data_IF_181654612164
#
_entry.id   IF_181654612164
#
_cell.length_a   1.000
_cell.length_b   1.000
_cell.length_c   1.000
_cell.angle_alpha   90.00
_cell.angle_beta   90.00
_cell.angle_gamma   90.00
#
_symmetry.space_group_name_H-M   'P 1'
#
loop_
_entity.id
_entity.type
_entity.pdbx_description
1 polymer ?
#
# COMPACT_ATOMS: atom_id res chain seq x y z
N UNK A 1 -25.58 -17.29 4.99
CA UNK A 1 -24.94 -16.48 4.12
C UNK A 1 -23.51 -15.58 4.95
N UNK A 2 -21.90 -15.93 4.72
CA UNK A 2 -21.44 -14.55 4.80
C UNK A 2 -21.19 -13.34 4.24
N UNK A 3 -21.09 -11.92 4.40
CA UNK A 3 -21.28 -10.75 3.90
C UNK A 3 -20.17 -10.08 4.54
N UNK A 4 -18.67 -10.49 3.94
CA UNK A 4 -17.51 -10.12 4.37
C UNK A 4 -17.05 -9.04 3.21
N UNK A 5 -15.77 -8.29 3.76
CA UNK A 5 -14.49 -8.05 2.75
C UNK A 5 -13.32 -7.99 3.06
N UNK A 6 -12.54 -8.38 1.96
CA UNK A 6 -11.23 -8.42 3.00
C UNK A 6 -10.06 -7.28 2.19
N UNK A 7 -9.96 -6.41 2.44
CA UNK A 7 -8.95 -5.24 2.69
C UNK A 7 -7.55 -5.26 2.79
N UNK A 8 -6.74 -5.89 1.58
CA UNK A 8 -4.89 -5.52 1.90
C UNK A 8 -4.50 -4.58 0.29
N UNK A 9 -3.22 -4.36 0.82
CA UNK A 9 -2.17 -3.46 0.32
C UNK A 9 -1.36 -4.32 -0.65
N UNK A 10 -1.16 -3.70 -1.77
CA UNK A 10 0.05 -3.79 -2.73
C UNK A 10 0.53 -2.92 -2.97
N UNK A 11 1.89 -2.58 -2.82
CA UNK A 11 3.47 -2.28 -3.24
C UNK A 11 3.45 -1.68 -4.48
N UNK A 12 2.35 -1.42 -5.64
CA UNK A 12 2.56 -0.94 -6.80
C UNK A 12 2.43 0.57 -7.23
N UNK A 13 3.34 1.02 -6.98
CA UNK A 13 3.09 2.47 -7.00
C UNK A 13 3.70 2.96 -8.19
N UNK A 14 2.49 4.53 -8.39
CA UNK A 14 3.55 4.94 -10.08
C UNK A 14 4.27 6.18 -9.44
N UNK A 15 4.97 6.85 -10.43
CA UNK A 15 5.76 8.29 -9.92
C UNK A 15 4.25 9.52 -9.55
N UNK A 16 5.17 10.05 -8.69
CA UNK A 16 4.17 11.16 -8.18
C UNK A 16 4.31 12.44 -7.32
N UNK A 17 4.18 12.76 -6.77
CA UNK A 17 4.99 14.19 -6.09
C UNK A 17 5.75 14.28 -5.03
N UNK A 18 7.05 14.42 -4.99
CA UNK A 18 7.64 13.98 -3.93
C UNK A 18 7.47 14.80 -2.78
N UNK A 19 6.35 15.89 -2.55
CA UNK A 19 5.50 15.90 -1.16
C UNK A 19 4.74 14.58 -0.78
N UNK A 20 4.64 14.44 0.72
CA UNK A 20 4.13 13.44 1.26
C UNK A 20 2.57 14.11 1.07
N UNK A 21 1.55 13.21 0.95
CA UNK A 21 -0.08 12.95 0.81
C UNK A 21 0.03 13.82 -0.49
N UNK A 22 0.70 14.03 -1.16
CA UNK A 22 0.31 15.35 -2.61
C UNK A 22 -0.52 14.38 -3.46
N UNK A 23 -1.66 14.43 -4.09
CA UNK A 23 -2.52 13.62 -5.28
C UNK A 23 -2.17 14.70 -6.29
N UNK A 24 -1.98 15.58 -6.44
CA UNK A 24 -1.83 16.49 -7.62
C UNK A 24 -1.04 15.73 -8.63
N UNK A 25 -1.15 15.35 -9.97
CA UNK A 25 -0.53 15.23 -11.10
C UNK A 25 0.50 15.61 -11.53
N UNK A 26 1.81 15.18 -11.88
CA UNK A 26 2.72 15.63 -12.67
C UNK A 26 3.14 16.05 -13.93
N UNK A 27 3.41 16.41 -14.62
CA UNK A 27 3.31 17.56 -15.91
C UNK A 27 3.81 16.46 -16.78
N UNK A 28 4.77 15.89 -16.20
CA UNK A 28 5.61 14.90 -16.93
C UNK A 28 6.15 13.30 -16.05
N UNK A 29 6.04 12.25 -16.30
CA UNK A 29 6.50 11.23 -15.04
C UNK A 29 7.81 11.45 -14.86
N UNK A 30 8.94 12.17 -15.42
CA UNK A 30 10.11 12.21 -14.87
C UNK A 30 10.49 13.75 -14.03
N UNK A 31 8.90 14.24 -13.68
CA UNK A 31 9.60 14.96 -12.94
C UNK A 31 9.27 14.44 -11.32
N UNK A 32 9.87 15.57 -10.27
CA UNK A 32 9.59 14.79 -9.07
C UNK A 32 8.46 15.62 -8.27
N UNK A 33 8.43 16.61 -9.00
CA UNK A 33 7.34 17.41 -8.24
C UNK A 33 5.79 18.38 -9.17
N UNK A 34 4.72 18.02 -8.70
CA UNK A 34 3.87 18.71 -9.11
C UNK A 34 3.81 20.17 -9.46
N UNK A 35 2.93 20.85 -10.19
CA UNK A 35 3.00 22.29 -10.61
C UNK A 35 2.52 23.45 -9.54
N UNK A 36 2.23 22.80 -8.51
CA UNK A 36 1.72 23.33 -7.36
C UNK A 36 3.23 23.56 -6.43
N UNK A 37 4.12 22.34 -6.52
CA UNK A 37 5.29 22.18 -5.78
C UNK A 37 6.63 22.36 -6.58
N UNK A 38 6.67 22.85 -8.42
CA UNK A 38 7.38 23.10 -8.56
C UNK A 38 8.77 24.07 -7.67
N UNK A 39 8.11 24.82 -6.84
CA UNK A 39 9.22 25.30 -5.65
C UNK A 39 10.53 24.81 -5.40
N UNK A 40 9.87 23.36 -4.67
CA UNK A 40 10.50 22.44 -4.04
C UNK A 40 11.49 21.85 -5.12
N UNK A 41 11.68 21.76 -5.90
CA UNK A 41 12.12 21.50 -7.17
C UNK A 41 13.62 22.07 -7.08
N UNK A 42 14.05 23.49 -6.53
CA UNK A 42 15.30 24.07 -6.37
C UNK A 42 15.78 23.72 -4.61
N UNK A 43 15.04 23.35 -4.07
CA UNK A 43 15.32 22.90 -2.59
C UNK A 43 16.78 21.96 -2.78
N UNK A 44 17.60 21.52 -1.98
CA UNK A 44 18.36 20.50 -1.53
C UNK A 44 17.14 19.33 -1.42
N UNK A 45 17.97 18.12 -1.57
CA UNK A 45 17.30 16.93 -1.73
C UNK A 45 17.47 16.20 -0.42
N UNK A 46 17.67 16.95 0.56
CA UNK A 46 18.08 16.37 1.74
C UNK A 46 16.79 16.88 2.99
N UNK A 47 15.99 15.88 3.36
CA UNK A 47 14.65 15.92 3.94
C UNK A 47 14.84 16.55 5.64
N UNK A 48 14.26 17.80 4.93
CA UNK A 48 14.45 18.90 6.32
C UNK A 48 15.34 20.18 5.78
N UNK A 49 16.04 20.12 5.15
CA UNK A 49 16.69 21.06 4.65
C UNK A 49 16.19 22.07 3.56
N UNK A 50 16.09 23.16 3.97
CA UNK A 50 15.35 24.33 3.07
C UNK A 50 16.06 25.24 2.10
N UNK A 51 17.61 25.01 2.12
CA UNK A 51 18.76 25.54 1.16
C UNK A 51 18.38 25.34 -0.38
N UNK A 52 18.61 26.38 -1.08
CA UNK A 52 18.29 26.13 -2.32
C UNK A 52 19.67 25.18 -2.85
N UNK A 53 19.68 24.18 -3.87
CA UNK A 53 20.61 23.29 -4.13
C UNK A 53 21.87 24.08 -5.09
N UNK A 54 23.29 24.02 -4.68
CA UNK A 54 23.72 24.62 -5.71
C UNK A 54 24.13 24.10 -7.30
N UNK A 55 24.43 24.89 -8.18
CA UNK A 55 24.31 24.48 -9.83
C UNK A 55 25.16 23.43 -10.08
N UNK A 56 24.66 22.45 -10.58
CA UNK A 56 25.44 21.23 -11.11
C UNK A 56 25.11 20.14 -10.17
N UNK A 57 24.65 20.28 -9.21
CA UNK A 57 24.21 19.66 -7.93
C UNK A 57 22.78 19.53 -7.24
N UNK A 58 21.95 18.51 -6.26
CA UNK A 58 20.97 18.66 -5.85
C UNK A 58 20.85 18.88 -4.72
N UNK A 59 21.88 18.68 -4.27
CA UNK A 59 22.35 19.29 -2.50
C UNK A 59 22.87 20.75 -2.62
N UNK A 60 22.79 21.10 -1.46
CA UNK A 60 23.16 22.97 -0.94
C UNK A 60 24.39 22.56 -1.10
N UNK A 61 25.37 23.50 -1.07
CA UNK A 61 26.30 23.86 -0.77
C UNK A 61 27.08 23.22 0.62
N UNK A 62 26.51 22.97 1.66
CA UNK A 62 27.21 22.16 3.00
C UNK A 62 27.98 20.89 2.53
N UNK A 63 29.05 20.88 2.94
CA UNK A 63 30.02 19.58 2.59
C UNK A 63 29.50 18.23 2.94
N UNK A 64 28.32 18.24 4.29
CA UNK A 64 27.61 16.70 4.33
C UNK A 64 26.68 16.49 3.52
N UNK A 65 25.97 17.43 2.47
CA UNK A 65 24.84 17.00 1.93
C UNK A 65 25.68 17.12 0.46
N UNK A 66 26.74 17.72 0.03
CA UNK A 66 27.51 17.68 -1.45
C UNK A 66 28.41 16.16 -1.31
N UNK A 67 28.77 15.30 0.34
CA UNK A 67 29.70 14.62 0.09
C UNK A 67 28.61 13.21 -0.42
N UNK A 68 27.07 13.57 0.68
CA UNK A 68 26.44 12.28 0.42
C UNK A 68 25.85 12.34 -1.70
N UNK A 69 25.87 13.40 -1.83
CA UNK A 69 25.32 13.30 -3.47
C UNK A 69 26.70 12.80 -4.41
N UNK A 70 27.52 13.47 -3.72
CA UNK A 70 29.14 12.54 -4.75
C UNK A 70 28.82 11.26 -4.60
N UNK A 71 28.70 10.54 -3.63
CA UNK A 71 28.66 9.24 -3.20
C UNK A 71 27.41 8.28 -3.66
N UNK A 72 26.62 9.33 -3.61
CA UNK A 72 25.54 8.43 -4.75
C UNK A 72 25.92 8.66 -6.26
N UNK A 73 26.07 9.70 -6.61
CA UNK A 73 26.93 9.62 -7.92
C UNK A 73 27.90 8.60 -8.50
N UNK A 74 28.46 8.38 -7.39
CA UNK A 74 29.81 7.49 -7.44
C UNK A 74 29.42 6.11 -7.21
N UNK A 75 28.33 5.31 -6.85
CA UNK A 75 27.48 4.34 -6.65
C UNK A 75 26.48 3.96 -7.63
N UNK A 76 25.89 4.88 -7.71
CA UNK A 76 25.04 4.88 -9.31
C UNK A 76 25.12 4.43 -10.39
N UNK A 77 26.63 4.37 -10.49
CA UNK A 77 27.29 3.50 -11.79
C UNK A 77 27.57 2.20 -11.48
N UNK A 78 27.77 1.73 -10.01
CA UNK A 78 28.22 0.08 -9.77
C UNK A 78 27.11 -0.60 -10.40
N UNK A 79 28.49 -1.97 -10.19
CA UNK A 79 27.64 -3.24 -11.36
C UNK A 79 26.64 -4.31 -9.95
N UNK A 80 26.72 -4.15 -8.67
CA UNK A 80 25.19 -3.74 -8.20
C UNK A 80 23.89 -3.69 -8.87
N UNK A 81 23.78 -2.38 -8.98
CA UNK A 81 22.85 -1.78 -9.64
C UNK A 81 22.16 -2.62 -10.71
N UNK A 82 23.29 -3.01 -11.47
CA UNK A 82 23.17 -3.86 -13.13
C UNK A 82 22.59 -5.10 -12.38
N UNK A 83 23.12 -5.58 -11.32
CA UNK A 83 22.65 -7.04 -10.98
C UNK A 83 21.08 -6.97 -10.60
N UNK A 84 20.82 -6.03 -9.49
CA UNK A 84 19.41 -6.30 -9.19
C UNK A 84 18.40 -5.75 -10.30
N UNK A 85 18.87 -5.06 -11.41
CA UNK A 85 18.33 -4.77 -12.75
C UNK A 85 18.08 -5.77 -13.68
N UNK A 86 19.03 -7.07 -13.31
CA UNK A 86 18.94 -8.17 -13.99
C UNK A 86 17.97 -9.02 -13.71
N UNK A 87 18.11 -9.20 -12.39
CA UNK A 87 16.74 -9.95 -11.40
C UNK A 87 15.83 -9.56 -11.79
N UNK A 88 15.47 -8.04 -11.64
CA UNK A 88 13.71 -7.38 -12.32
C UNK A 88 13.61 -7.97 -13.36
N UNK A 89 14.38 -8.01 -14.18
CA UNK A 89 14.12 -7.90 -16.06
C UNK A 89 13.83 -9.56 -16.11
N UNK A 90 14.49 -10.74 -15.25
CA UNK A 90 14.02 -12.70 -15.19
C UNK A 90 12.35 -12.47 -14.43
N UNK A 91 11.94 -11.35 -13.85
CA UNK A 91 10.45 -11.95 -13.58
C UNK A 91 9.15 -11.11 -14.45
N UNK A 92 9.97 -10.70 -15.72
CA UNK A 92 9.18 -10.07 -16.88
C UNK A 92 7.95 -11.41 -17.59
N UNK A 93 8.31 -12.48 -16.93
CA UNK A 93 6.68 -13.85 -17.50
C UNK A 93 6.43 -13.73 -16.47
N UNK A 94 4.71 -13.75 -16.95
CA UNK A 94 3.73 -13.98 -16.40
C UNK A 94 3.94 -15.51 -16.00
N UNK A 95 4.47 -15.83 -14.43
CA UNK A 95 4.25 -17.24 -14.03
C UNK A 95 4.37 -16.84 -12.94
N UNK A 96 3.65 -16.53 -12.13
CA UNK A 96 3.01 -16.88 -10.57
C UNK A 96 4.08 -17.02 -9.17
N UNK A 97 4.47 -16.23 -9.19
CA UNK A 97 5.95 -15.85 -8.38
C UNK A 97 6.89 -14.44 -8.48
N UNK A 98 5.86 -13.49 -7.90
CA UNK A 98 6.99 -12.42 -7.73
C UNK A 98 6.19 -12.14 -6.19
N UNK A 99 7.96 -12.11 -5.92
CA UNK A 99 7.67 -11.86 -4.57
C UNK A 99 7.42 -9.79 -4.62
N UNK A 100 6.54 -9.67 -3.52
CA UNK A 100 6.25 -8.13 -4.09
C UNK A 100 6.71 -7.25 -2.99
N UNK A 101 7.87 -7.66 -2.37
CA UNK A 101 8.52 -6.77 -1.44
C UNK A 101 9.96 -6.24 -1.73
N UNK A 102 9.79 -5.78 -3.34
CA UNK A 102 10.82 -4.93 -3.97
C UNK A 102 10.50 -3.34 -3.25
N UNK A 103 11.72 -2.76 -2.70
CA UNK A 103 11.26 -1.48 -1.95
C UNK A 103 11.04 -0.62 -3.28
N UNK A 104 9.92 0.11 -3.50
CA UNK A 104 9.31 0.90 -4.20
C UNK A 104 9.91 1.96 -4.36
N UNK A 105 10.20 2.94 -3.02
CA UNK A 105 11.12 4.19 -3.20
C UNK A 105 12.42 4.01 -3.72
N UNK A 106 12.60 4.95 -4.42
CA UNK A 106 14.58 5.15 -4.30
C UNK A 106 14.74 6.41 -3.51
N UNK A 107 13.98 6.32 -2.57
CA UNK A 107 14.41 6.95 -1.07
C UNK A 107 16.31 5.85 -0.70
N UNK A 108 17.49 6.56 -0.83
CA UNK A 108 18.65 6.28 -0.42
C UNK A 108 18.74 6.97 1.20
N UNK A 109 18.45 6.26 2.39
CA UNK A 109 18.55 6.31 3.63
C UNK A 109 20.00 6.05 3.38
N UNK A 110 21.30 7.12 3.00
CA UNK A 110 22.97 7.11 3.23
C UNK A 110 22.93 7.65 4.48
N UNK A 111 23.19 5.97 5.44
CA UNK A 111 23.97 6.17 6.90
C UNK A 111 25.34 6.87 6.39
N UNK A 112 25.92 8.37 6.75
CA UNK A 112 27.27 8.72 6.63
C UNK A 112 28.20 8.03 7.96
N UNK A 113 28.97 7.35 8.13
CA UNK A 113 29.86 7.09 8.84
C UNK A 113 30.49 7.78 9.24
N UNK A 114 30.16 9.47 10.35
CA UNK A 114 31.47 10.33 10.49
C UNK A 114 32.23 9.47 11.26
N UNK A 115 33.80 9.41 10.85
CA UNK A 115 35.33 8.57 11.35
C UNK A 115 35.21 8.32 12.42
N UNK A 116 35.88 7.50 13.09
CA UNK A 116 36.04 7.12 14.49
C UNK A 116 35.60 7.77 15.70
N UNK A 117 34.54 7.35 15.96
CA UNK A 117 34.28 8.09 17.72
C UNK A 117 32.74 7.61 17.50
N UNK A 118 32.39 6.34 17.52
CA UNK A 118 30.79 6.51 17.82
C UNK A 118 30.50 7.57 19.19
N UNK A 119 29.20 8.27 19.41
CA UNK A 119 28.17 8.59 19.79
C UNK A 119 26.81 7.51 20.15
N UNK A 120 26.30 7.31 20.81
CA UNK A 120 24.84 6.40 20.94
C UNK A 120 24.11 7.42 20.44
N UNK A 121 23.76 7.52 19.41
CA UNK A 121 23.28 7.84 17.85
C UNK A 121 23.08 8.08 16.79
N UNK A 122 22.94 6.41 15.95
CA UNK A 122 22.72 7.08 14.31
C UNK A 122 21.67 8.41 13.87
N UNK A 123 22.24 9.13 13.73
CA UNK A 123 20.90 10.25 12.59
C UNK A 123 21.21 9.52 11.14
N UNK A 124 20.88 8.65 10.95
CA UNK A 124 20.53 8.76 9.01
C UNK A 124 20.33 9.96 8.61
N UNK A 125 20.51 10.28 7.54
CA UNK A 125 20.64 11.09 6.56
C UNK A 125 19.45 11.16 5.72
N UNK A 126 18.29 11.42 5.80
CA UNK A 126 17.47 10.81 4.43
C UNK A 126 17.58 11.68 3.20
N UNK A 127 17.45 11.28 1.78
CA UNK A 127 17.86 12.14 0.57
C UNK A 127 16.51 11.81 -0.22
N UNK A 128 16.11 12.15 -0.93
CA UNK A 128 15.50 11.85 -2.30
C UNK A 128 16.02 12.35 -3.50
N UNK A 129 17.00 11.46 -4.04
CA UNK A 129 17.60 11.41 -5.10
C UNK A 129 16.50 10.57 -6.32
N UNK A 130 15.64 9.81 -6.09
CA UNK A 130 14.61 9.72 -6.56
C UNK A 130 13.09 9.98 -6.58
N UNK A 131 12.71 9.78 -8.12
CA UNK A 131 11.23 10.05 -7.83
C UNK A 131 10.59 9.20 -6.97
N UNK A 132 9.92 10.33 -5.99
CA UNK A 132 8.73 9.17 -4.74
C UNK A 132 7.84 8.52 -5.96
N UNK A 133 7.07 7.47 -5.32
CA UNK A 133 5.50 6.67 -6.11
C UNK A 133 4.50 6.89 -5.19
N UNK A 134 3.67 6.59 -5.90
CA UNK A 134 2.14 5.79 -5.05
C UNK A 134 2.92 5.14 -3.68
N UNK A 135 2.23 4.94 -2.47
CA UNK A 135 2.72 4.08 -1.37
C UNK A 135 2.70 2.76 -2.12
N UNK A 136 0.90 2.62 -1.69
CA UNK A 136 0.60 1.13 -2.13
C UNK A 136 -1.06 1.68 -3.26
N UNK A 137 -1.54 0.28 -3.74
CA UNK A 137 -2.73 0.08 -4.38
C UNK A 137 -3.47 -0.32 -3.05
N UNK A 138 -4.16 0.05 -2.21
CA UNK A 138 -5.27 -0.72 -1.59
C UNK A 138 -6.54 -1.18 -2.21
N UNK A 139 -7.25 -2.85 -2.18
CA UNK A 139 -7.73 -3.45 -2.89
C UNK A 139 -9.17 -3.77 -1.91
N UNK A 140 -10.51 -3.54 -1.99
CA UNK A 140 -11.38 -4.30 -1.31
C UNK A 140 -12.00 -5.75 -2.16
N UNK A 141 -11.92 -7.15 -1.69
CA UNK A 141 -12.11 -8.25 -2.18
C UNK A 141 -13.40 -9.10 -1.24
N UNK A 142 -14.33 -9.45 -1.72
CA UNK A 142 -14.84 -10.28 -1.24
C UNK A 142 -14.44 -12.08 -1.70
N UNK A 143 -15.02 -12.87 -0.45
CA UNK A 143 -14.49 -13.65 -0.20
C UNK A 143 -14.38 -14.83 -1.35
N UNK A 144 -15.47 -14.07 -2.34
CA UNK A 144 -15.94 -15.18 -3.65
C UNK A 144 -14.58 -14.80 -4.82
N UNK A 145 -13.57 -13.89 -4.52
CA UNK A 145 -12.64 -12.95 -5.46
C UNK A 145 -12.80 -12.18 -6.48
N UNK A 146 -14.20 -11.43 -5.88
CA UNK A 146 -14.51 -10.74 -6.77
C UNK A 146 -14.09 -9.29 -6.50
N UNK A 147 -13.31 -8.07 -7.07
CA UNK A 147 -12.82 -7.18 -6.43
C UNK A 147 -13.83 -6.09 -6.52
N UNK A 148 -14.24 -5.26 -5.18
CA UNK A 148 -15.65 -4.42 -5.38
C UNK A 148 -14.26 -3.07 -6.20
N UNK A 149 -13.67 -2.43 -5.47
CA UNK A 149 -12.58 -1.26 -5.90
C UNK A 149 -11.31 -1.14 -5.20
N UNK A 150 -10.85 -0.67 -5.60
CA UNK A 150 -9.66 0.12 -6.03
C UNK A 150 -8.81 1.41 -5.17
N UNK A 151 -8.52 1.72 -4.48
CA UNK A 151 -7.85 2.83 -4.23
C UNK A 151 -5.99 3.41 -4.10
N UNK A 152 -5.46 4.39 -4.89
CA UNK A 152 -4.16 4.51 -4.01
C UNK A 152 -4.11 5.49 -3.59
N UNK A 153 -2.97 4.80 -2.05
CA UNK A 153 -2.71 5.62 -1.13
C UNK A 153 -1.12 5.62 -1.40
N UNK A 154 -1.35 7.74 -0.96
CA UNK A 154 -0.34 8.22 -1.33
C UNK A 154 0.23 8.61 -0.17
N UNK A 155 1.89 8.51 0.27
CA UNK A 155 2.84 8.71 1.16
C UNK A 155 2.56 7.60 2.34
N UNK A 156 1.52 7.00 2.52
CA UNK A 156 0.90 5.95 3.42
C UNK A 156 -0.06 5.31 3.38
N UNK A 157 0.02 4.34 3.89
CA UNK A 157 -1.23 3.24 4.45
C UNK A 157 -1.03 3.60 6.09
N UNK A 158 -2.64 4.26 6.57
CA UNK A 158 -3.13 4.51 7.83
C UNK A 158 -3.97 3.79 8.04
N UNK A 159 -4.31 3.71 9.42
CA UNK A 159 -5.74 3.64 9.90
C UNK A 159 -6.86 4.92 9.77
N UNK A 160 -7.06 6.01 9.49
CA UNK A 160 -7.49 7.12 9.16
C UNK A 160 -8.28 6.99 7.62
N UNK A 161 -6.84 6.95 7.01
CA UNK A 161 -6.84 6.64 5.13
C UNK A 161 -7.66 5.41 5.00
N UNK A 162 -7.82 4.43 5.83
CA UNK A 162 -8.46 3.38 5.37
C UNK A 162 -9.95 3.60 6.38
N UNK A 163 -10.14 4.13 6.92
CA UNK A 163 -11.83 4.80 7.89
C UNK A 163 -12.49 5.40 6.54
N UNK A 164 -11.58 6.28 6.07
CA UNK A 164 -11.78 7.51 5.28
C UNK A 164 -11.94 6.73 3.21
N UNK A 165 -11.45 5.86 3.39
CA UNK A 165 -11.27 4.72 2.10
C UNK A 165 -13.28 3.89 1.77
N UNK A 166 -13.05 3.36 3.39
CA UNK A 166 -14.48 2.30 3.66
C UNK A 166 -15.77 3.35 3.50
N UNK A 167 -15.37 4.95 3.91
CA UNK A 167 -16.57 5.72 4.31
C UNK A 167 -16.88 6.30 2.71
N UNK A 168 -15.91 6.46 1.94
CA UNK A 168 -16.14 6.86 0.44
C UNK A 168 -16.78 5.51 -0.41
N UNK A 169 -16.10 4.28 -0.21
CA UNK A 169 -16.67 3.33 -0.99
C UNK A 169 -18.09 2.52 -0.74
N UNK A 170 -18.44 3.05 0.53
CA UNK A 170 -19.73 2.24 1.38
C UNK A 170 -20.31 3.80 1.72
N UNK A 171 -20.61 4.91 1.11
CA UNK A 171 -21.34 6.55 1.43
C UNK A 171 -22.71 6.17 1.75
N UNK A 172 -23.64 5.28 1.49
CA UNK A 172 -24.86 4.59 2.02
C UNK A 172 -24.92 3.77 3.66
N UNK A 173 -25.75 4.42 4.43
CA UNK A 173 -25.72 3.41 5.78
C UNK A 173 -26.09 1.83 5.76
N UNK A 174 -25.24 1.21 6.09
CA UNK A 174 -25.72 -0.37 5.98
C UNK A 174 -25.34 -0.50 4.27
N UNK A 175 -24.83 0.05 3.56
CA UNK A 175 -24.44 -0.38 2.26
C UNK A 175 -22.83 -1.18 2.52
N UNK A 176 -22.37 -0.76 3.37
CA UNK A 176 -21.62 -1.71 4.15
C UNK A 176 -21.32 -3.12 4.34
N UNK A 177 -20.46 -4.22 3.84
CA UNK A 177 -20.20 -5.52 4.54
C UNK A 177 -20.56 -5.75 5.74
N UNK A 178 -21.47 -6.70 6.38
CA UNK A 178 -21.37 -6.91 7.96
C UNK A 178 -19.70 -7.37 8.68
N UNK A 179 -18.91 -7.72 7.80
CA UNK A 179 -17.52 -7.78 8.49
C UNK A 179 -16.57 -7.54 7.52
N UNK A 180 -15.68 -6.87 7.81
CA UNK A 180 -14.11 -5.96 7.48
C UNK A 180 -13.00 -6.67 8.33
N UNK A 181 -12.46 -7.31 7.08
CA UNK A 181 -10.73 -8.31 7.50
C UNK A 181 -10.03 -7.29 6.89
N UNK A 182 -9.30 -7.11 7.73
CA UNK A 182 -7.66 -6.39 7.61
C UNK A 182 -6.85 -5.98 8.41
N UNK A 183 -5.43 -6.67 7.87
CA UNK A 183 -4.41 -6.11 8.80
C UNK A 183 -4.15 -5.70 10.41
N UNK A 184 -4.42 -4.10 9.97
CA UNK A 184 -5.03 -3.49 11.41
C UNK A 184 -6.01 -3.12 11.79
N UNK A 185 -6.79 -4.37 11.55
CA UNK A 185 -8.79 -4.49 11.96
C UNK A 185 -8.72 -3.83 13.24
N UNK A 186 -7.86 -3.81 14.34
CA UNK A 186 -8.16 -3.58 15.75
C UNK A 186 -8.04 -1.88 15.76
N UNK A 187 -6.57 -1.63 15.31
CA UNK A 187 -6.43 -0.13 14.69
C UNK A 187 -7.09 0.80 14.35
N UNK A 188 -8.26 0.07 13.10
CA UNK A 188 -9.17 0.72 12.91
C UNK A 188 -10.48 0.79 13.44
N UNK A 189 -11.04 0.14 14.52
CA UNK A 189 -11.85 0.04 15.75
C UNK A 189 -11.40 1.04 16.50
N UNK A 190 -10.49 1.32 17.25
CA UNK A 190 -9.81 1.79 18.23
C UNK A 190 -9.94 3.42 17.60
N UNK A 191 -9.64 3.70 16.24
CA UNK A 191 -9.11 4.84 15.72
C UNK A 191 -10.88 5.18 15.44
N UNK A 192 -11.78 4.64 14.97
CA UNK A 192 -13.12 4.78 14.53
C UNK A 192 -14.01 5.46 15.79
N UNK A 193 -13.80 4.62 17.00
CA UNK A 193 -14.49 4.70 18.11
C UNK A 193 -13.94 6.28 18.72
N UNK A 194 -12.37 6.31 18.53
CA UNK A 194 -11.64 7.21 19.34
C UNK A 194 -11.76 8.93 17.98
N UNK A 195 -12.25 8.97 17.24
CA UNK A 195 -12.89 9.64 16.16
C UNK A 195 -14.19 10.69 16.30
N UNK A 196 -14.56 9.19 16.59
CA UNK A 196 -16.38 9.52 16.99
C UNK A 196 -17.45 9.23 15.65
N UNK A 197 -16.29 8.25 14.51
CA UNK A 197 -16.97 7.59 13.60
C UNK A 197 -18.02 6.13 14.03
N UNK A 198 -18.95 6.02 13.23
CA UNK A 198 -19.72 5.12 13.48
C UNK A 198 -19.64 3.49 12.98
N UNK A 199 -18.60 2.77 12.14
CA UNK A 199 -17.85 1.73 11.57
C UNK A 199 -17.77 0.67 12.65
N UNK A 200 -17.42 0.72 13.81
CA UNK A 200 -17.10 -0.09 14.80
C UNK A 200 -18.48 -0.59 15.36
N UNK A 201 -19.52 0.25 15.14
CA UNK A 201 -20.44 0.03 15.53
C UNK A 201 -21.51 -0.69 14.35
N UNK A 202 -21.04 -0.70 13.27
CA UNK A 202 -21.72 -0.70 11.89
C UNK A 202 -21.43 -2.01 10.72
N UNK A 203 -19.97 -2.55 11.17
CA UNK A 203 -19.21 -3.29 10.56
C UNK A 203 -18.61 -4.56 12.18
N UNK A 204 -18.65 -5.70 11.71
CA UNK A 204 -17.84 -6.25 12.59
C UNK A 204 -16.35 -6.59 11.83
N UNK A 205 -15.02 -6.20 12.65
CA UNK A 205 -13.90 -6.13 12.63
C UNK A 205 -13.07 -7.06 12.87
N UNK A 206 -13.05 -8.65 12.83
CA UNK A 206 -12.62 -9.61 13.22
C UNK A 206 -11.23 -9.23 13.18
N UNK A 207 -9.88 -9.68 13.71
CA UNK A 207 -8.76 -9.98 13.49
C UNK A 207 -8.30 -11.34 13.52
N UNK A 208 -7.64 -11.84 11.78
CA UNK A 208 -6.99 -12.29 11.27
C UNK A 208 -6.42 -13.54 11.79
N UNK A 209 -6.57 -14.58 12.53
CA UNK A 209 -5.57 -15.67 13.72
C UNK A 209 -4.28 -15.82 13.46
N UNK A 210 -4.22 -15.52 11.64
CA UNK A 210 -2.36 -15.60 11.75
C UNK A 210 -1.71 -14.14 12.42
N UNK A 211 -2.42 -13.02 11.86
CA UNK A 211 -1.98 -11.62 12.54
C UNK A 211 -1.73 -11.66 13.95
N UNK A 212 -3.14 -12.39 14.50
CA UNK A 212 -2.94 -12.42 15.86
C UNK A 212 -1.94 -12.90 16.54
N UNK A 213 -1.65 -14.27 16.00
CA UNK A 213 -0.56 -14.98 16.40
C UNK A 213 1.15 -14.19 15.73
N UNK A 214 0.99 -13.48 15.05
CA UNK A 214 2.57 -13.12 14.53
C UNK A 214 2.99 -11.67 14.57
N UNK A 215 2.06 -11.01 14.72
CA UNK A 215 1.39 -9.88 14.85
C UNK A 215 1.46 -8.55 15.77
N UNK A 216 1.05 -9.19 16.42
CA UNK A 216 0.47 -8.86 17.98
C UNK A 216 1.59 -8.80 18.96
N UNK A 217 1.39 -7.60 20.02
CA UNK A 217 1.81 -7.61 21.31
C UNK A 217 0.22 -8.11 22.04
N UNK A 218 0.05 -9.49 22.76
CA UNK A 218 -0.65 -9.66 23.72
C UNK A 218 -1.71 -8.82 24.33
N UNK A 219 -1.69 -7.42 24.36
CA UNK A 219 -1.84 -6.54 25.53
C UNK A 219 -3.18 -5.60 25.37
N UNK A 220 -3.32 -5.49 23.93
CA UNK A 220 -4.54 -4.40 24.26
C UNK A 220 -5.74 -5.20 23.94
N UNK A 221 -6.55 -4.23 24.91
CA UNK A 221 -7.95 -5.00 24.96
C UNK A 221 -9.23 -5.26 24.13
N UNK A 222 -9.28 -4.12 23.10
CA UNK A 222 -9.54 -4.36 21.59
C UNK A 222 -9.19 -5.57 20.75
N UNK A 223 -8.30 -6.01 20.83
CA UNK A 223 -7.87 -7.60 20.29
C UNK A 223 -8.88 -8.31 20.91
N UNK A 224 -8.07 -8.51 22.29
CA UNK A 224 -8.65 -9.72 22.59
C UNK A 224 -10.67 -9.96 23.05
N UNK A 225 -11.02 -8.19 23.11
CA UNK A 225 -12.13 -7.97 23.38
C UNK A 225 -13.45 -7.91 22.26
N UNK A 226 -12.97 -7.02 21.61
CA UNK A 226 -13.89 -6.34 20.70
C UNK A 226 -13.61 -7.08 19.11
N UNK A 227 -12.53 -6.84 18.72
CA UNK A 227 -12.20 -7.98 17.65
C UNK A 227 -11.55 -9.31 17.58
N UNK A 228 -11.99 -10.17 18.38
CA UNK A 228 -11.67 -11.57 19.03
C UNK A 228 -12.42 -12.10 18.03
N UNK A 229 -12.15 -13.17 17.40
CA UNK A 229 -12.65 -14.30 16.35
C UNK A 229 -13.43 -14.43 16.71
N UNK A 230 -13.51 -15.26 18.16
CA UNK A 230 -14.55 -15.87 18.53
C UNK A 230 -15.73 -15.50 18.61
N UNK A 231 -15.75 -13.77 18.96
CA UNK A 231 -16.51 -13.11 19.03
C UNK A 231 -18.19 -13.19 17.72
N UNK A 232 -17.43 -13.74 16.52
CA UNK A 232 -18.16 -14.00 15.30
C UNK A 232 -18.09 -15.59 15.03
N UNK A 233 -18.79 -16.38 15.68
CA UNK A 233 -18.84 -17.98 15.38
C UNK A 233 -19.53 -17.96 14.27
N UNK A 234 -20.38 -17.30 13.70
CA UNK A 234 -20.91 -17.56 12.32
C UNK A 234 -19.91 -17.29 10.99
N UNK A 235 -18.78 -17.10 11.46
CA UNK A 235 -18.16 -16.69 10.59
C UNK A 235 -17.02 -18.15 10.71
N UNK A 236 -16.91 -19.41 11.95
CA UNK A 236 -16.29 -20.26 12.48
C UNK A 236 -16.73 -20.98 11.43
N UNK A 237 -15.45 -22.08 10.88
CA UNK A 237 -16.10 -23.06 10.09
C UNK A 237 -16.74 -24.54 11.73
N UNK A 238 -16.97 -25.50 11.17
CA UNK A 238 -17.70 -26.75 11.72
C UNK A 238 -16.11 -27.45 12.88
N UNK A 239 -15.16 -27.19 12.14
CA UNK A 239 -13.92 -27.10 12.91
C UNK A 239 -13.21 -26.61 14.23
N UNK A 240 -13.83 -25.68 14.62
CA UNK A 240 -13.61 -24.32 15.22
C UNK A 240 -12.18 -23.70 15.15
N UNK A 241 -11.09 -23.79 13.91
CA UNK A 241 -9.92 -23.48 13.79
C UNK A 241 -10.06 -22.99 12.50
N UNK A 242 -10.96 -22.32 11.47
CA UNK A 242 -10.84 -22.28 10.30
C UNK A 242 -12.02 -21.21 10.26
N UNK A 243 -11.94 -19.96 8.89
CA UNK A 243 -12.92 -19.52 8.29
C UNK A 243 -13.87 -20.25 7.66
N UNK A 244 -15.02 -19.80 7.35
CA UNK A 244 -15.50 -21.00 6.44
C UNK A 244 -15.63 -20.32 4.87
N UNK A 245 -14.47 -19.25 4.79
CA UNK A 245 -14.12 -18.88 3.54
C UNK A 245 -12.67 -18.39 3.81
N UNK A 246 -12.13 -18.33 2.57
CA UNK A 246 -10.55 -17.84 2.34
C UNK A 246 -10.46 -16.61 2.55
N UNK A 247 -9.48 -16.05 3.51
CA UNK A 247 -9.58 -15.22 4.03
C UNK A 247 -8.55 -14.37 3.72
N UNK A 248 -7.06 -15.20 2.96
CA UNK A 248 -5.98 -15.00 2.07
C UNK A 248 -6.67 -14.80 0.84
N UNK A 249 -7.82 -14.48 0.42
CA UNK A 249 -8.37 -14.28 -1.09
C UNK A 249 -7.82 -12.48 -1.28
N UNK A 250 -7.36 -11.81 -0.51
CA UNK A 250 -6.61 -10.46 -0.94
C UNK A 250 -5.42 -10.95 -1.23
N UNK A 251 -4.74 -11.59 -0.53
CA UNK A 251 -3.41 -11.90 -0.68
C UNK A 251 -2.96 -12.60 -2.30
N UNK A 252 -4.27 -13.53 -2.79
CA UNK A 252 -3.94 -14.16 -3.94
C UNK A 252 -4.60 -13.38 -5.16
N UNK A 253 -5.22 -12.50 -4.81
CA UNK A 253 -5.51 -11.16 -5.63
C UNK A 253 -4.36 -10.17 -5.99
N UNK A 254 -3.37 -9.95 -4.97
CA UNK A 254 -2.50 -9.09 -4.79
C UNK A 254 -1.40 -9.90 -5.81
N UNK A 255 -1.63 -10.81 -5.64
CA UNK A 255 -0.40 -12.10 -6.46
C UNK A 255 -0.59 -11.63 -7.81
N UNK A 256 -1.96 -11.66 -8.26
CA UNK A 256 -2.39 -11.82 -9.92
C UNK A 256 -2.52 -10.14 -10.34
N UNK A 257 -2.26 -9.16 -9.15
CA UNK A 257 -2.61 -7.57 -9.74
C UNK A 257 -1.44 -7.38 -9.83
N UNK A 258 0.14 -8.06 -8.94
CA UNK A 258 1.52 -7.79 -8.87
C UNK A 258 1.99 -7.77 -10.36
N UNK A 259 1.58 -9.27 -10.88
CA UNK A 259 1.65 -9.22 -12.37
C UNK A 259 2.07 -8.08 -13.46
N UNK A 260 1.10 -7.04 -13.35
CA UNK A 260 1.05 -5.96 -13.95
C UNK A 260 2.14 -4.88 -14.02
N UNK A 261 2.92 -5.22 -12.60
CA UNK A 261 3.97 -4.17 -11.82
C UNK A 261 4.62 -3.76 -13.16
N UNK A 262 5.53 -4.85 -13.83
CA UNK A 262 6.19 -3.90 -14.87
C UNK A 262 5.70 -3.15 -16.00
N UNK A 263 4.17 -3.03 -16.50
CA UNK A 263 3.81 -2.52 -17.23
C UNK A 263 3.73 -1.26 -17.26
N UNK A 264 3.26 -0.79 -15.69
CA UNK A 264 2.57 0.22 -15.12
C UNK A 264 3.18 1.33 -14.48
N UNK A 265 5.00 0.67 -14.47
CA UNK A 265 6.05 1.07 -13.57
C UNK A 265 5.84 3.16 -14.16
N UNK A 266 6.35 3.15 -15.04
CA UNK A 266 6.25 4.59 -15.43
C UNK A 266 5.23 5.14 -16.24
N UNK A 267 4.08 4.74 -16.42
CA UNK A 267 2.82 4.98 -16.34
C UNK A 267 2.53 6.48 -15.62
N UNK A 268 1.32 7.83 -16.11
CA UNK A 268 1.21 8.89 -15.55
C UNK A 268 -0.06 8.78 -15.48
N UNK A 269 -0.82 9.24 -14.54
CA UNK A 269 -1.41 8.83 -13.53
C UNK A 269 -2.59 8.10 -14.01
N UNK A 270 -3.34 9.35 -14.95
CA UNK A 270 -4.57 8.71 -16.26
C UNK A 270 -4.41 7.72 -16.33
N UNK A 271 -3.10 6.64 -17.27
CA UNK A 271 -3.06 5.74 -17.87
C UNK A 271 -2.43 4.67 -16.94
N UNK A 272 -2.16 4.99 -15.81
CA UNK A 272 -1.97 3.79 -14.39
C UNK A 272 -3.28 3.68 -14.56
N UNK A 273 -4.25 4.53 -13.83
CA UNK A 273 -5.65 4.56 -13.19
C UNK A 273 -6.55 3.53 -14.26
N UNK A 274 -6.58 3.95 -15.40
CA UNK A 274 -7.36 3.41 -16.33
C UNK A 274 -7.32 1.88 -16.83
N UNK A 275 -5.82 1.81 -16.54
CA UNK A 275 -5.19 0.36 -16.94
C UNK A 275 -5.61 -0.78 -15.75
N UNK A 276 -5.14 -0.66 -14.66
CA UNK A 276 -5.42 -1.08 -13.24
C UNK A 276 -7.28 -1.28 -12.74
N UNK A 277 -8.00 -0.45 -13.49
CA UNK A 277 -9.39 -0.37 -13.08
C UNK A 277 -10.08 -1.57 -14.37
N UNK A 278 -9.22 -1.31 -15.47
CA UNK A 278 -9.48 -2.22 -16.80
C UNK A 278 -9.70 -3.41 -16.66
N UNK A 279 -8.00 -4.12 -15.70
CA UNK A 279 -7.78 -5.28 -15.68
C UNK A 279 -8.43 -5.90 -14.52
N UNK A 280 -8.94 -5.05 -13.76
CA UNK A 280 -9.87 -5.59 -12.57
C UNK A 280 -11.70 -5.63 -13.10
N UNK A 281 -12.02 -5.01 -14.15
CA UNK A 281 -12.93 -4.98 -14.55
C UNK A 281 -12.89 -6.72 -15.43
N UNK A 282 -11.43 -7.27 -15.91
CA UNK A 282 -11.53 -8.03 -17.22
C UNK A 282 -11.74 -9.04 -15.95
N UNK A 283 -11.03 -9.26 -14.68
CA UNK A 283 -10.55 -10.16 -13.95
C UNK A 283 -12.50 -10.44 -13.23
N UNK A 284 -13.32 -9.37 -12.71
CA UNK A 284 -14.19 -10.00 -12.22
C UNK A 284 -15.36 -10.48 -12.84
N UNK A 285 -15.08 -9.88 -14.46
CA UNK A 285 -16.10 -10.77 -15.64
C UNK A 285 -15.43 -12.26 -15.48
N UNK A 286 -14.28 -12.52 -15.40
CA UNK A 286 -14.19 -13.96 -15.70
C UNK A 286 -14.33 -14.86 -14.68
N UNK A 287 -13.94 -14.16 -13.65
CA UNK A 287 -14.42 -14.18 -12.22
C UNK A 287 -15.73 -14.63 -11.57
N UNK A 288 -16.80 -13.85 -12.44
CA UNK A 288 -18.35 -14.48 -12.30
C UNK A 288 -18.65 -15.29 -12.91
N UNK A 289 -17.96 -14.95 -14.60
CA UNK A 289 -18.59 -16.48 -15.16
C UNK A 289 -17.99 -17.67 -14.51
N UNK A 290 -16.66 -18.00 -13.75
CA UNK A 290 -16.66 -18.67 -13.00
C UNK A 290 -17.21 -19.49 -12.23
N UNK A 291 -17.60 -18.41 -11.48
CA UNK A 291 -18.80 -18.26 -10.19
C UNK A 291 -20.04 -19.11 -10.68
N UNK A 292 -20.66 -18.25 -11.56
CA UNK A 292 -22.05 -18.81 -12.23
C UNK A 292 -21.91 -20.14 -12.92
N UNK A 293 -20.92 -20.79 -13.79
CA UNK A 293 -20.61 -21.85 -14.08
C UNK A 293 -20.50 -23.13 -13.08
N UNK A 294 -20.43 -22.69 -11.82
CA UNK A 294 -20.27 -23.44 -10.22
C UNK A 294 -21.18 -23.79 -9.40
N UNK A 295 -22.43 -22.77 -10.09
CA UNK A 295 -23.90 -22.51 -9.66
C UNK A 295 -23.82 -21.56 -8.79
N UNK A 296 -22.60 -20.79 -8.51
CA UNK A 296 -22.84 -19.42 -7.13
C UNK A 296 -23.27 -18.35 -8.19
N UNK A 297 -24.31 -17.46 -7.04
CA UNK A 297 -24.94 -16.12 -7.88
C UNK A 297 -24.39 -15.26 -7.13
N UNK A 298 -22.80 -14.75 -7.51
CA UNK A 298 -22.31 -13.68 -7.05
C UNK A 298 -23.24 -12.16 -7.15
N UNK A 299 -24.01 -11.27 -6.17
CA UNK A 299 -24.39 -10.25 -5.99
C UNK A 299 -24.68 -9.42 -4.90
N UNK A 300 -24.99 -8.34 -5.09
CA UNK A 300 -24.99 -7.48 -3.77
C UNK A 300 -25.96 -7.73 -3.28
N UNK A 301 -25.83 -7.35 -1.93
CA UNK A 301 -26.79 -7.50 -0.79
C UNK A 301 -28.08 -6.74 -1.04
N UNK A 302 -28.93 -7.60 -1.28
CA UNK A 302 -30.29 -6.99 -1.50
C UNK A 302 -30.84 -6.65 0.25
N UNK A 303 -31.44 -5.39 0.02
CA UNK A 303 -31.94 -5.47 1.54
C UNK A 303 -33.46 -5.75 1.28
N UNK A 304 -33.45 -6.93 2.65
CA UNK A 304 -34.72 -7.33 2.47
C UNK A 304 -35.61 -6.73 4.33
#
# INVERSE_FOLDING_TARGET
>A
FVDAIVLDGIDMGRPCCGVRHCTVELLSTQDHFCPKHAAYGRCCVVTGCEREHGEGFRTCDDPVHRSTEEWWRLHGKGMFTLRKRLQRMHVSHPTDAISPDAPVDEVIEVEIFEGDSNPPGNRSMKTMFGRRRTHNEELGTRPCGMVLFRETFYGSETTPQVLDLLRKKFPMRGSQPRFGFYDSACGLYDHSRASGDTLYLEMGLPVDVFHWKCKHKKSTTTCSVHCNPYNYPELICIDGKTWYFNSSIAEQTNVWFGGYHAIIREMGSVMFDFFLDEMILQKNILTRQKLEAEGCLPGYRVYA
#
